data_IF_914090272591
#
_entry.id   IF_914090272591
#
_cell.length_a   1.000
_cell.length_b   1.000
_cell.length_c   1.000
_cell.angle_alpha   90.00
_cell.angle_beta   90.00
_cell.angle_gamma   90.00
#
_symmetry.space_group_name_H-M   'P 1'
#
loop_
_entity.id
_entity.type
_entity.pdbx_description
1 polymer ?
#
# COMPACT_ATOMS: atom_id res chain seq x y z
N UNK A 1 -71.66 17.65 -78.02
CA UNK A 1 -71.98 17.49 -76.06
C UNK A 1 -70.82 16.95 -76.22
N UNK A 2 -69.51 17.66 -75.86
CA UNK A 2 -68.56 17.12 -75.03
C UNK A 2 -68.45 17.55 -73.61
N UNK A 3 -68.06 16.17 -72.45
CA UNK A 3 -68.45 16.32 -71.24
C UNK A 3 -66.95 16.10 -70.99
N UNK A 4 -67.16 17.52 -70.04
CA UNK A 4 -65.49 18.15 -69.09
C UNK A 4 -66.03 17.04 -68.20
N UNK A 5 -65.06 15.65 -67.64
CA UNK A 5 -64.46 15.06 -67.01
C UNK A 5 -63.12 16.49 -66.10
N UNK A 6 -63.72 16.34 -64.60
CA UNK A 6 -63.05 16.90 -63.87
C UNK A 6 -62.35 16.18 -62.93
N UNK A 7 -61.29 16.45 -62.91
CA UNK A 7 -60.46 15.01 -61.54
C UNK A 7 -59.69 16.21 -60.52
N UNK A 8 -60.82 16.05 -59.19
CA UNK A 8 -60.24 16.03 -58.21
C UNK A 8 -59.14 15.44 -57.41
N UNK A 9 -58.01 15.76 -57.94
CA UNK A 9 -56.76 15.43 -57.19
C UNK A 9 -57.02 15.95 -55.57
N UNK A 10 -57.11 14.83 -54.66
CA UNK A 10 -57.42 14.53 -53.21
C UNK A 10 -55.85 14.77 -53.14
N UNK A 11 -55.54 15.71 -52.46
CA UNK A 11 -53.92 16.37 -51.52
C UNK A 11 -54.32 15.57 -50.28
N UNK A 12 -53.93 14.10 -49.68
CA UNK A 12 -53.91 13.38 -48.48
C UNK A 12 -52.45 13.94 -47.80
N UNK A 13 -52.37 15.13 -47.09
CA UNK A 13 -51.92 14.93 -46.46
C UNK A 13 -51.18 14.59 -45.26
N UNK A 14 -50.27 13.24 -45.66
CA UNK A 14 -49.81 12.24 -44.54
C UNK A 14 -49.45 13.13 -43.53
N UNK A 15 -49.83 13.48 -42.20
CA UNK A 15 -49.84 14.01 -40.69
C UNK A 15 -48.78 12.62 -40.30
N UNK A 16 -47.73 12.75 -40.31
CA UNK A 16 -46.53 12.02 -39.71
C UNK A 16 -46.93 12.39 -38.49
N UNK A 17 -47.33 11.44 -37.31
CA UNK A 17 -47.24 11.88 -35.84
C UNK A 17 -45.72 11.87 -35.66
N UNK A 18 -45.31 12.62 -35.62
CA UNK A 18 -43.67 12.67 -34.77
C UNK A 18 -44.25 11.36 -33.54
N UNK A 19 -43.64 10.11 -32.86
CA UNK A 19 -43.70 9.67 -31.86
C UNK A 19 -43.02 10.63 -30.35
N UNK A 20 -44.00 10.48 -29.22
CA UNK A 20 -43.11 11.40 -27.97
C UNK A 20 -42.06 10.39 -27.74
N UNK A 21 -40.78 11.49 -27.42
CA UNK A 21 -39.93 10.77 -26.75
C UNK A 21 -39.97 10.07 -25.86
N UNK A 22 -39.15 9.05 -25.46
CA UNK A 22 -39.31 8.27 -24.06
C UNK A 22 -37.45 8.26 -23.61
N UNK A 23 -37.44 9.02 -22.55
CA UNK A 23 -36.38 9.45 -21.85
C UNK A 23 -36.19 8.16 -21.15
N UNK A 24 -34.52 7.53 -21.13
CA UNK A 24 -34.39 6.59 -20.53
C UNK A 24 -32.76 6.77 -20.53
N UNK A 25 -32.12 6.28 -19.46
CA UNK A 25 -30.62 6.06 -19.19
C UNK A 25 -30.42 4.82 -18.26
N UNK A 26 -29.35 4.52 -17.88
CA UNK A 26 -28.53 3.73 -17.15
C UNK A 26 -27.22 4.40 -16.21
N UNK A 27 -27.08 4.06 -14.78
CA UNK A 27 -26.00 4.55 -14.46
C UNK A 27 -25.16 3.21 -13.97
N UNK A 28 -23.68 3.51 -14.16
CA UNK A 28 -22.58 2.81 -14.18
C UNK A 28 -22.30 2.09 -13.08
N UNK A 29 -22.93 2.53 -11.66
CA UNK A 29 -22.93 2.07 -10.81
C UNK A 29 -24.10 1.22 -10.53
N UNK A 30 -24.02 0.12 -9.79
CA UNK A 30 -24.57 -1.02 -9.62
C UNK A 30 -26.16 -0.48 -8.77
N UNK A 31 -25.83 -0.31 -7.70
CA UNK A 31 -26.60 -0.44 -6.29
C UNK A 31 -26.75 1.41 -5.87
N UNK A 32 -26.29 2.31 -6.93
CA UNK A 32 -26.30 3.94 -7.27
C UNK A 32 -26.13 4.20 -5.40
N UNK A 33 -25.15 3.91 -4.91
CA UNK A 33 -23.99 4.06 -3.68
C UNK A 33 -22.96 4.44 -3.67
N UNK A 34 -22.55 5.78 -3.87
CA UNK A 34 -21.33 6.75 -3.88
C UNK A 34 -20.45 6.73 -2.89
N UNK A 35 -19.29 6.92 -2.73
CA UNK A 35 -18.47 7.39 -1.81
C UNK A 35 -18.49 9.01 -2.30
N UNK A 36 -18.10 10.13 -1.09
CA UNK A 36 -17.70 11.12 -1.72
C UNK A 36 -16.83 11.31 -2.17
N UNK A 37 -16.97 12.20 -3.92
CA UNK A 37 -15.54 12.13 -4.38
C UNK A 37 -15.43 11.32 -5.26
N UNK A 38 -16.75 10.23 -5.71
CA UNK A 38 -16.51 9.66 -6.83
C UNK A 38 -17.13 10.58 -7.62
N UNK A 39 -17.30 9.56 -9.21
CA UNK A 39 -17.58 9.67 -10.05
C UNK A 39 -18.14 8.86 -10.72
N UNK A 40 -19.17 8.99 -11.89
CA UNK A 40 -20.23 7.75 -12.15
C UNK A 40 -20.11 8.15 -13.66
N UNK A 41 -20.16 6.99 -14.55
CA UNK A 41 -21.04 7.68 -15.82
C UNK A 41 -22.18 7.35 -16.16
N UNK A 42 -23.14 8.04 -16.91
CA UNK A 42 -24.40 7.36 -17.49
C UNK A 42 -24.54 7.15 -19.05
N UNK A 43 -25.14 6.34 -19.56
CA UNK A 43 -25.39 5.85 -20.63
C UNK A 43 -27.15 6.43 -21.12
N UNK A 44 -26.91 7.42 -22.32
CA UNK A 44 -28.29 7.28 -22.81
C UNK A 44 -28.96 6.13 -23.24
N UNK A 45 -30.18 6.01 -22.94
CA UNK A 45 -31.02 4.75 -23.89
C UNK A 45 -32.67 5.19 -24.16
N UNK A 46 -32.63 6.51 -24.29
CA UNK A 46 -33.88 6.85 -25.04
C UNK A 46 -33.93 6.88 -26.58
N UNK A 47 -35.98 6.85 -26.38
CA UNK A 47 -35.94 6.38 -28.01
C UNK A 47 -36.79 7.44 -28.17
N UNK A 48 -36.74 7.54 -29.51
CA UNK A 48 -37.36 8.61 -30.70
C UNK A 48 -36.89 9.15 -31.48
N UNK A 49 -37.15 9.82 -32.64
CA UNK A 49 -36.47 10.87 -33.87
C UNK A 49 -36.04 12.22 -33.75
N UNK A 50 -34.63 12.81 -33.63
CA UNK A 50 -34.54 13.71 -33.81
C UNK A 50 -34.34 14.82 -32.54
N UNK A 51 -33.88 13.57 -31.18
CA UNK A 51 -33.72 14.14 -30.09
C UNK A 51 -32.83 14.65 -29.50
N UNK A 52 -33.00 15.99 -28.93
CA UNK A 52 -31.67 16.79 -28.02
C UNK A 52 -31.69 16.11 -26.47
N UNK A 53 -31.04 16.29 -25.89
CA UNK A 53 -30.82 15.96 -24.52
C UNK A 53 -30.61 16.97 -23.35
N UNK A 54 -30.99 16.73 -21.89
CA UNK A 54 -30.51 18.00 -21.23
C UNK A 54 -30.91 17.34 -19.91
N UNK A 55 -29.05 17.16 -19.38
CA UNK A 55 -29.33 16.32 -18.01
C UNK A 55 -28.50 17.58 -17.15
N UNK A 56 -29.86 17.41 -15.82
CA UNK A 56 -29.12 17.69 -14.73
C UNK A 56 -28.74 16.73 -13.62
N UNK A 57 -27.75 17.80 -12.93
CA UNK A 57 -27.00 16.23 -11.41
C UNK A 57 -27.29 17.56 -10.39
N UNK A 58 -27.90 17.22 -9.33
CA UNK A 58 -27.71 17.36 -8.22
C UNK A 58 -26.70 18.00 -7.54
N UNK A 59 -25.91 18.49 -6.89
CA UNK A 59 -24.31 18.39 -6.31
C UNK A 59 -23.38 17.69 -7.01
N UNK A 60 -23.38 17.69 -7.70
CA UNK A 60 -22.34 17.07 -8.95
C UNK A 60 -21.82 18.07 -10.00
N UNK A 61 -20.50 17.78 -10.69
CA UNK A 61 -19.94 18.38 -11.20
C UNK A 61 -19.20 17.58 -12.48
N UNK A 62 -20.20 17.67 -13.63
CA UNK A 62 -20.65 19.07 -13.81
C UNK A 62 -22.11 18.89 -13.02
N UNK A 63 -22.89 20.11 -13.25
CA UNK A 63 -24.02 20.49 -12.70
C UNK A 63 -24.89 19.85 -13.62
N UNK A 64 -24.78 20.57 -15.05
CA UNK A 64 -25.66 20.41 -16.03
C UNK A 64 -24.51 19.87 -17.59
N UNK A 65 -25.16 19.13 -18.41
CA UNK A 65 -25.03 18.61 -19.50
C UNK A 65 -25.60 18.66 -20.78
N UNK A 66 -25.71 19.45 -21.86
CA UNK A 66 -26.48 18.85 -23.36
C UNK A 66 -25.93 17.97 -24.11
N UNK A 67 -26.34 17.09 -24.80
CA UNK A 67 -25.41 16.32 -25.36
C UNK A 67 -26.65 14.55 -25.10
N UNK A 68 -25.85 13.96 -25.67
CA UNK A 68 -26.09 12.21 -26.02
C UNK A 68 -26.18 11.56 -24.51
N UNK A 69 -24.52 11.99 -24.38
CA UNK A 69 -23.64 11.49 -23.35
C UNK A 69 -22.55 12.25 -22.40
N UNK A 70 -22.90 12.59 -21.07
CA UNK A 70 -21.93 13.45 -20.42
C UNK A 70 -20.82 13.00 -20.26
N UNK A 71 -19.62 13.31 -19.39
CA UNK A 71 -18.60 12.86 -19.33
C UNK A 71 -18.80 12.44 -17.83
N UNK A 72 -17.49 11.73 -17.08
CA UNK A 72 -17.68 11.49 -15.50
C UNK A 72 -17.99 12.76 -15.03
N UNK A 73 -19.60 12.15 -13.94
CA UNK A 73 -20.14 12.81 -13.00
C UNK A 73 -19.47 12.87 -11.83
N UNK A 74 -18.93 14.10 -10.94
CA UNK A 74 -18.52 13.74 -9.80
C UNK A 74 -19.20 14.38 -9.08
N UNK A 75 -19.58 13.59 -7.69
CA UNK A 75 -20.09 14.03 -6.48
C UNK A 75 -19.34 14.27 -5.25
N UNK A 76 -18.71 15.43 -4.95
CA UNK A 76 -17.41 15.84 -3.99
C UNK A 76 -18.51 16.08 -2.78
N UNK A 77 -19.80 16.29 -2.55
CA UNK A 77 -20.69 16.25 -1.46
C UNK A 77 -21.40 15.24 -1.33
N UNK A 78 -21.37 14.71 0.37
CA UNK A 78 -22.22 13.69 1.28
C UNK A 78 -23.63 14.11 0.77
N UNK A 79 -24.63 13.24 0.22
CA UNK A 79 -25.82 13.58 0.19
C UNK A 79 -26.70 13.18 1.96
N UNK A 80 -26.94 14.27 2.81
CA UNK A 80 -27.51 13.81 3.88
C UNK A 80 -28.89 14.60 4.55
N UNK A 81 -29.07 15.02 3.47
CA UNK A 81 -31.13 15.06 2.98
C UNK A 81 -31.79 14.76 2.49
N UNK A 82 -30.99 13.63 1.99
CA UNK A 82 -31.73 12.36 0.88
C UNK A 82 -30.97 12.67 -0.35
N UNK A 83 -31.05 11.18 -0.86
CA UNK A 83 -30.67 10.99 -2.37
C UNK A 83 -30.25 11.93 -3.30
N UNK A 84 -29.25 12.22 -4.08
CA UNK A 84 -29.55 13.32 -5.49
C UNK A 84 -30.20 12.88 -6.87
N UNK A 85 -30.86 13.67 -7.23
CA UNK A 85 -31.13 13.74 -8.35
C UNK A 85 -30.68 13.34 -9.98
N UNK A 86 -30.58 12.90 -10.78
CA UNK A 86 -30.00 12.93 -11.68
C UNK A 86 -31.03 12.63 -13.06
N UNK A 87 -31.17 13.53 -13.89
CA UNK A 87 -32.30 14.18 -14.51
C UNK A 87 -32.24 14.32 -15.83
N UNK A 88 -32.81 13.26 -16.92
CA UNK A 88 -32.89 13.43 -18.36
C UNK A 88 -33.86 14.41 -19.01
N UNK A 89 -33.93 14.96 -19.38
CA UNK A 89 -35.14 15.57 -20.38
C UNK A 89 -34.65 15.29 -22.02
N UNK A 90 -35.25 14.55 -22.71
CA UNK A 90 -35.22 13.91 -24.46
C UNK A 90 -36.01 15.11 -25.07
N UNK A 91 -35.84 15.71 -26.16
CA UNK A 91 -36.98 16.53 -26.81
C UNK A 91 -36.63 16.43 -27.91
N UNK A 92 -37.66 16.27 -28.75
CA UNK A 92 -37.89 16.00 -30.33
C UNK A 92 -37.99 17.54 -30.90
N UNK A 93 -38.09 17.44 -32.35
CA UNK A 93 -37.74 18.63 -33.17
C UNK A 93 -39.06 19.69 -32.96
N UNK A 94 -40.39 18.91 -33.00
CA UNK A 94 -41.56 19.38 -32.52
C UNK A 94 -41.90 19.82 -31.44
N UNK A 95 -40.74 19.91 -30.20
CA UNK A 95 -40.58 20.74 -29.12
C UNK A 95 -41.95 19.81 -28.00
N UNK A 96 -42.11 18.07 -28.35
CA UNK A 96 -42.51 17.00 -27.71
C UNK A 96 -41.40 17.06 -26.81
N UNK A 97 -41.92 16.63 -24.98
CA UNK A 97 -40.54 16.13 -24.55
C UNK A 97 -40.80 15.13 -23.20
N UNK A 98 -39.80 13.89 -22.73
CA UNK A 98 -39.90 13.42 -21.93
C UNK A 98 -38.82 13.49 -20.93
N UNK A 99 -39.25 13.44 -19.56
CA UNK A 99 -38.31 13.32 -18.86
C UNK A 99 -37.86 12.16 -17.69
N UNK A 100 -36.97 12.30 -17.66
CA UNK A 100 -36.74 11.01 -15.95
C UNK A 100 -35.76 11.13 -15.53
N UNK A 101 -36.05 10.97 -13.90
CA UNK A 101 -35.54 10.91 -12.84
C UNK A 101 -34.38 9.56 -12.23
N UNK A 102 -33.61 9.73 -11.70
CA UNK A 102 -32.71 8.49 -10.95
C UNK A 102 -32.12 9.22 -9.87
N UNK A 103 -32.19 8.97 -9.10
CA UNK A 103 -31.16 9.08 -7.58
C UNK A 103 -30.30 8.53 -7.23
N UNK A 104 -28.97 8.89 -6.80
CA UNK A 104 -27.44 8.42 -5.95
C UNK A 104 -27.86 8.75 -5.12
N UNK A 105 -27.15 8.01 -3.93
CA UNK A 105 -26.88 8.10 -2.41
C UNK A 105 -25.64 8.08 -2.43
N UNK A 106 -24.81 9.49 -1.95
CA UNK A 106 -23.52 9.74 -1.69
C UNK A 106 -23.50 9.53 -0.30
N UNK A 107 -22.04 8.93 0.06
CA UNK A 107 -22.18 8.33 1.17
C UNK A 107 -21.00 9.39 1.99
N UNK A 108 -20.73 9.65 3.23
CA UNK A 108 -19.75 10.89 3.75
C UNK A 108 -18.69 9.68 3.80
N UNK A 109 -17.16 10.54 3.05
CA UNK A 109 -16.01 9.60 3.24
C UNK A 109 -15.75 9.43 5.36
N UNK A 110 -15.53 8.36 5.54
CA UNK A 110 -14.92 8.50 6.94
C UNK A 110 -13.40 8.81 7.49
N UNK A 111 -13.48 8.83 7.99
CA UNK A 111 -12.16 9.64 8.73
C UNK A 111 -11.17 8.37 9.44
N UNK A 112 -10.07 8.19 9.59
CA UNK A 112 -9.35 7.13 10.39
C UNK A 112 -8.04 8.10 10.75
N UNK A 113 -7.29 7.97 11.67
CA UNK A 113 -6.31 8.35 12.50
C UNK A 113 -5.57 6.90 13.08
N UNK A 114 -3.98 7.22 12.81
CA UNK A 114 -3.19 6.18 13.83
C UNK A 114 -2.30 6.80 14.52
N UNK A 115 -1.84 6.28 15.62
CA UNK A 115 -0.73 6.77 16.42
C UNK A 115 -0.08 5.36 16.84
N UNK A 116 1.38 5.86 17.96
CA UNK A 116 2.25 4.49 18.49
C UNK A 116 1.23 5.11 19.77
N UNK A 117 1.10 3.89 20.93
CA UNK A 117 0.56 3.88 21.77
C UNK A 117 1.98 3.05 22.73
N UNK A 118 1.90 3.72 23.88
CA UNK A 118 2.65 2.97 25.05
C UNK A 118 1.57 2.04 26.00
N UNK A 119 1.91 0.57 26.28
CA UNK A 119 0.66 0.52 27.27
C UNK A 119 1.19 0.90 28.90
N UNK A 120 0.82 1.85 29.33
CA UNK A 120 0.94 2.16 30.89
C UNK A 120 -0.31 2.01 31.64
N UNK A 121 0.27 0.73 32.12
CA UNK A 121 -0.79 0.31 32.84
C UNK A 121 -1.96 0.15 32.55
N UNK A 122 -2.33 -0.49 31.18
CA UNK A 122 -3.53 -0.93 30.50
C UNK A 122 -4.52 0.70 30.18
N UNK A 123 -3.30 1.37 30.05
CA UNK A 123 -3.91 2.83 28.99
C UNK A 123 -3.16 3.21 28.39
N UNK A 124 -3.99 3.43 26.89
CA UNK A 124 -3.37 4.07 25.49
C UNK A 124 -3.02 5.07 25.94
N UNK A 125 -1.74 5.35 26.04
CA UNK A 125 -0.75 6.80 25.82
C UNK A 125 -0.17 7.08 24.95
N UNK A 126 -0.52 8.15 23.81
CA UNK A 126 0.31 8.46 22.79
C UNK A 126 1.31 9.34 22.90
N UNK A 127 2.53 8.16 22.66
CA UNK A 127 3.88 8.43 22.88
C UNK A 127 4.30 9.58 21.53
N UNK A 128 4.86 10.83 21.84
CA UNK A 128 5.05 11.70 20.67
C UNK A 128 6.85 10.92 19.81
N UNK A 129 6.81 10.43 20.49
CA UNK A 129 8.54 9.90 19.99
C UNK A 129 8.02 8.43 19.42
N UNK A 130 8.39 8.60 18.16
CA UNK A 130 7.73 7.49 17.35
C UNK A 130 9.01 6.69 17.37
N UNK A 131 10.17 6.61 17.90
CA UNK A 131 11.29 5.54 17.98
C UNK A 131 11.16 4.84 18.88
N UNK A 132 11.45 3.38 18.75
CA UNK A 132 11.79 2.67 19.38
C UNK A 132 13.03 1.99 19.29
N UNK A 133 13.96 0.68 20.27
CA UNK A 133 15.04 0.18 20.11
C UNK A 133 14.64 -1.22 19.34
N UNK A 134 15.65 -1.44 18.73
CA UNK A 134 15.12 -2.86 17.76
C UNK A 134 14.85 -3.53 18.51
N UNK A 135 13.96 -4.73 18.22
CA UNK A 135 13.28 -5.93 18.77
C UNK A 135 12.41 -5.70 19.42
N UNK A 136 12.24 -4.26 20.14
CA UNK A 136 11.27 -3.46 21.16
C UNK A 136 9.92 -3.44 20.29
N UNK A 137 8.54 -3.65 21.10
CA UNK A 137 7.68 -3.88 20.57
C UNK A 137 7.05 -2.84 20.77
N UNK A 138 6.17 -2.78 19.50
CA UNK A 138 5.55 -1.33 19.36
C UNK A 138 3.84 -1.20 19.19
N UNK A 139 3.33 -0.74 19.90
CA UNK A 139 1.69 -0.61 20.45
C UNK A 139 1.35 0.29 19.04
N UNK A 140 0.73 -0.01 17.93
CA UNK A 140 0.06 0.65 17.32
C UNK A 140 -1.51 0.87 17.30
N UNK A 141 -2.29 2.12 17.49
CA UNK A 141 -3.64 2.42 17.73
C UNK A 141 -4.01 3.04 16.96
N UNK A 142 -5.84 2.63 16.00
CA UNK A 142 -5.83 3.54 15.23
C UNK A 142 -7.62 3.46 15.73
N UNK A 143 -8.11 4.72 15.33
CA UNK A 143 -9.60 4.77 15.51
C UNK A 143 -9.84 5.49 13.79
N UNK A 144 -11.30 4.82 13.79
CA UNK A 144 -12.33 5.38 12.42
C UNK A 144 -13.46 6.32 13.05
N UNK A 145 -13.76 6.79 12.15
CA UNK A 145 -14.83 8.19 12.67
C UNK A 145 -15.78 8.10 11.02
N UNK A 146 -16.94 8.36 11.29
CA UNK A 146 -17.92 7.59 12.35
C UNK A 146 -17.86 6.12 12.69
N UNK A 147 -18.14 6.15 14.01
CA UNK A 147 -18.24 4.89 14.66
C UNK A 147 -19.18 3.52 14.00
N UNK A 148 -18.27 2.45 14.07
CA UNK A 148 -19.50 0.89 13.00
C UNK A 148 -18.38 0.35 12.21
N UNK A 149 -17.60 1.50 11.47
CA UNK A 149 -16.70 0.60 10.50
C UNK A 149 -15.85 -0.27 11.22
N UNK A 150 -15.04 -0.37 10.34
CA UNK A 150 -14.21 -2.33 10.39
C UNK A 150 -12.36 -1.43 10.07
N UNK A 151 -11.67 -1.65 11.46
CA UNK A 151 -10.58 -1.27 10.81
C UNK A 151 -9.64 -2.78 10.43
N UNK A 152 -8.60 -2.71 9.83
CA UNK A 152 -7.83 -3.75 9.03
C UNK A 152 -6.21 -2.66 9.18
N UNK A 153 -5.49 -3.41 9.50
CA UNK A 153 -3.93 -3.18 9.11
C UNK A 153 -3.08 -4.06 8.34
N UNK A 154 -2.52 -3.57 7.69
CA UNK A 154 -1.61 -4.00 6.54
C UNK A 154 -0.15 -4.01 6.94
N UNK A 155 0.58 -5.09 6.39
CA UNK A 155 2.05 -5.18 6.98
C UNK A 155 2.50 -4.52 6.02
N UNK A 156 3.68 -3.82 6.72
CA UNK A 156 4.71 -2.76 5.72
C UNK A 156 4.96 -3.78 4.33
N UNK A 157 5.05 -2.68 3.17
CA UNK A 157 5.50 -2.31 1.96
C UNK A 157 5.05 -2.67 1.07
N UNK A 158 3.49 -3.08 1.58
CA UNK A 158 2.11 -3.37 0.65
C UNK A 158 1.50 -1.98 0.06
N UNK A 159 1.32 -1.98 -0.99
CA UNK A 159 0.45 -0.56 -1.00
C UNK A 159 -1.29 -1.03 -1.32
N UNK A 160 -1.89 -0.29 0.15
CA UNK A 160 -3.18 -0.65 0.53
C UNK A 160 -4.14 -1.12 -1.02
N UNK A 161 -3.92 -0.23 -2.05
CA UNK A 161 -4.86 -0.94 -3.55
C UNK A 161 -4.35 -2.09 -4.17
N UNK A 162 -3.29 -2.36 -3.83
CA UNK A 162 -2.80 -4.00 -3.95
C UNK A 162 -3.10 -5.41 -3.35
N UNK A 163 -4.30 -5.39 -2.73
CA UNK A 163 -4.31 -6.67 -2.14
C UNK A 163 -5.90 -6.76 -2.13
N UNK A 164 -6.27 -7.37 -2.63
CA UNK A 164 -7.85 -8.24 -2.99
C UNK A 164 -7.61 -9.74 -2.22
N UNK A 165 -7.56 -9.82 -0.67
CA UNK A 165 -7.53 -10.79 -0.09
C UNK A 165 -6.44 -10.92 0.38
N UNK A 166 -6.08 -10.02 1.35
CA UNK A 166 -4.79 -9.90 2.10
C UNK A 166 -4.41 -11.00 2.74
N UNK A 167 -3.92 -12.52 3.02
CA UNK A 167 -3.75 -13.15 4.07
C UNK A 167 -2.87 -12.71 5.19
N UNK A 168 -2.46 -11.85 5.04
CA UNK A 168 -1.59 -10.99 6.60
C UNK A 168 -2.14 -9.98 7.04
N UNK A 169 -3.23 -9.77 6.81
CA UNK A 169 -4.25 -8.44 7.05
C UNK A 169 -4.65 -8.66 8.45
N UNK A 170 -4.16 -7.44 9.02
CA UNK A 170 -4.82 -7.63 11.13
C UNK A 170 -6.17 -7.19 10.89
N UNK A 171 -7.33 -7.55 11.45
CA UNK A 171 -8.49 -6.85 11.65
C UNK A 171 -8.48 -6.20 13.18
N UNK A 172 -8.70 -4.86 13.44
CA UNK A 172 -9.00 -4.79 15.00
C UNK A 172 -8.46 -2.97 14.95
N UNK A 173 -8.65 -2.57 16.03
CA UNK A 173 -8.23 -1.13 16.29
C UNK A 173 -6.31 -1.12 16.90
N UNK A 174 -6.11 -2.11 16.98
CA UNK A 174 -4.63 -2.38 17.73
C UNK A 174 -3.72 -3.35 16.91
N UNK A 175 -2.70 -3.28 17.11
CA UNK A 175 -1.56 -3.97 16.44
C UNK A 175 -0.19 -3.66 17.14
N UNK A 176 0.50 -4.96 17.80
CA UNK A 176 1.82 -5.06 18.48
C UNK A 176 2.44 -5.44 17.14
N UNK A 177 3.61 -4.81 16.85
CA UNK A 177 4.66 -5.04 16.40
C UNK A 177 6.52 -5.05 16.67
N UNK A 178 6.79 -5.70 15.59
CA UNK A 178 8.35 -5.90 16.58
C UNK A 178 9.28 -5.91 14.83
N UNK A 179 9.55 -4.30 14.81
CA UNK A 179 10.14 -3.62 13.39
C UNK A 179 11.85 -4.16 13.29
N UNK A 180 12.26 -4.81 12.85
CA UNK A 180 13.61 -4.85 12.29
C UNK A 180 14.42 -3.59 11.92
N UNK A 181 13.97 -2.61 10.95
CA UNK A 181 14.15 -1.20 10.85
C UNK A 181 13.16 -0.45 10.47
N UNK A 182 12.92 0.66 10.19
CA UNK A 182 12.22 2.14 9.86
C UNK A 182 10.99 1.82 9.24
N UNK A 183 9.85 1.46 9.61
CA UNK A 183 8.99 1.22 8.64
C UNK A 183 7.81 1.50 9.05
N UNK A 184 6.93 1.91 7.77
CA UNK A 184 5.57 2.61 7.93
C UNK A 184 4.30 0.94 7.73
N UNK A 185 3.43 1.23 8.33
CA UNK A 185 2.07 0.32 8.85
C UNK A 185 1.10 1.80 8.36
N UNK A 186 0.35 0.78 7.64
CA UNK A 186 -0.94 1.42 6.86
C UNK A 186 -2.06 0.88 7.81
N UNK A 187 -3.17 1.89 8.07
CA UNK A 187 -4.47 1.24 8.35
C UNK A 187 -5.53 1.77 7.80
N UNK A 188 -6.43 0.78 7.23
CA UNK A 188 -7.88 0.86 6.43
C UNK A 188 -8.70 0.63 7.49
N UNK A 189 -9.66 2.21 7.16
CA UNK A 189 -11.28 2.09 7.97
C UNK A 189 -12.22 1.73 7.48
N UNK A 190 -12.85 0.93 6.70
CA UNK A 190 -14.22 0.51 5.85
C UNK A 190 -15.06 1.07 6.10
N UNK A 191 -16.61 2.08 6.20
CA UNK A 191 -17.11 2.10 6.65
C UNK A 191 -18.53 2.05 5.90
N UNK A 192 -19.59 1.50 5.63
CA UNK A 192 -20.67 0.88 4.03
C UNK A 192 -20.02 1.48 2.88
N UNK A 193 -18.77 0.26 2.65
CA UNK A 193 -18.41 0.30 1.32
C UNK A 193 -17.25 1.68 1.22
N UNK A 194 -17.18 2.74 2.11
CA UNK A 194 -16.18 4.00 1.84
C UNK A 194 -14.90 3.49 2.55
N UNK A 195 -13.70 3.72 1.91
CA UNK A 195 -12.58 3.48 2.64
C UNK A 195 -11.85 4.70 3.23
N UNK A 196 -10.96 4.92 4.05
CA UNK A 196 -9.88 5.88 4.52
C UNK A 196 -8.75 4.99 4.78
N UNK A 197 -7.77 6.12 4.73
CA UNK A 197 -6.35 5.11 4.84
C UNK A 197 -5.18 5.86 5.77
N UNK A 198 -4.60 5.70 6.85
CA UNK A 198 -3.88 6.17 7.22
C UNK A 198 -2.36 5.78 7.52
N UNK A 199 -1.32 6.31 8.08
CA UNK A 199 -0.10 5.74 8.14
C UNK A 199 0.76 6.03 8.93
N UNK A 200 1.20 4.95 9.86
CA UNK A 200 2.08 5.43 11.22
C UNK A 200 3.24 4.93 10.51
N UNK A 201 4.86 5.69 10.95
CA UNK A 201 6.08 5.53 10.89
C UNK A 201 6.52 5.07 11.90
N UNK A 202 6.81 3.87 11.85
CA UNK A 202 7.68 3.28 13.58
C UNK A 202 9.27 3.66 12.96
N UNK A 203 10.26 4.32 13.57
CA UNK A 203 11.05 4.61 13.67
C UNK A 203 12.11 3.80 14.79
N UNK A 204 12.82 3.21 13.83
CA UNK A 204 13.67 1.87 14.53
C UNK A 204 15.20 2.61 14.81
N UNK A 205 15.89 2.95 16.06
CA UNK A 205 17.27 3.05 16.49
C UNK A 205 18.10 1.83 16.83
N UNK A 206 18.61 1.83 15.15
CA UNK A 206 20.10 0.87 15.62
C UNK A 206 21.19 1.00 16.06
N UNK A 207 21.52 2.51 16.23
CA UNK A 207 22.80 3.02 16.44
C UNK A 207 23.66 2.12 17.96
N UNK A 208 23.46 1.74 18.95
CA UNK A 208 23.94 2.00 20.31
C UNK A 208 23.59 0.16 20.67
N UNK A 209 22.64 -0.89 19.88
CA UNK A 209 22.79 -2.60 20.41
C UNK A 209 23.37 -2.93 19.23
N UNK A 210 23.59 -2.50 17.98
CA UNK A 210 24.84 -4.06 17.42
C UNK A 210 26.08 -3.69 17.64
N UNK A 211 26.42 -4.58 18.21
CA UNK A 211 27.88 -5.04 17.98
C UNK A 211 28.28 -6.15 17.34
N UNK A 212 29.21 -5.57 16.40
CA UNK A 212 29.95 -6.47 15.45
C UNK A 212 31.38 -6.98 15.73
N UNK A 213 31.83 -8.03 16.09
CA UNK A 213 32.91 -8.40 16.95
C UNK A 213 33.53 -9.22 15.62
N UNK A 214 34.86 -9.67 16.01
CA UNK A 214 35.49 -10.91 15.29
C UNK A 214 36.67 -11.43 16.18
N UNK A 215 36.96 -12.58 16.29
CA UNK A 215 37.80 -13.28 17.20
C UNK A 215 38.85 -12.84 16.97
N UNK A 216 39.83 -12.28 18.04
CA UNK A 216 40.73 -12.18 18.06
C UNK A 216 41.98 -13.71 17.93
N UNK A 217 41.80 -14.91 17.83
CA UNK A 217 42.14 -16.24 17.77
C UNK A 217 40.95 -16.69 17.37
N UNK A 218 41.79 -18.47 16.61
CA UNK A 218 40.78 -19.41 16.32
C UNK A 218 41.58 -20.61 16.06
N UNK A 219 41.05 -21.71 16.45
CA UNK A 219 41.80 -23.07 16.33
C UNK A 219 40.44 -24.27 15.60
N UNK A 220 40.83 -24.42 14.49
CA UNK A 220 39.90 -25.46 13.81
C UNK A 220 40.92 -26.74 14.05
N UNK A 221 39.84 -27.11 14.81
CA UNK A 221 39.85 -28.78 15.26
C UNK A 221 38.89 -29.80 15.39
N UNK A 222 37.64 -28.86 14.36
CA UNK A 222 36.65 -30.22 14.59
C UNK A 222 35.92 -30.31 16.48
N UNK A 223 36.21 -29.26 17.19
CA UNK A 223 35.46 -29.47 18.24
C UNK A 223 34.37 -29.00 18.71
N UNK A 224 34.07 -28.30 17.45
CA UNK A 224 32.65 -27.17 17.35
C UNK A 224 32.78 -25.73 17.78
N UNK A 225 33.86 -25.67 19.00
CA UNK A 225 33.93 -24.19 19.88
C UNK A 225 35.34 -23.50 18.49
N UNK A 226 34.86 -22.37 18.09
CA UNK A 226 35.97 -21.12 17.60
C UNK A 226 37.00 -21.95 16.35
N UNK A 227 36.02 -22.82 15.77
CA UNK A 227 36.56 -23.28 14.49
C UNK A 227 37.04 -23.10 13.31
N UNK A 228 36.42 -21.64 13.35
CA UNK A 228 36.20 -20.89 12.13
C UNK A 228 36.18 -19.21 12.35
N UNK A 229 37.06 -18.44 11.74
CA UNK A 229 37.21 -16.96 11.76
C UNK A 229 36.15 -16.64 11.17
N UNK A 230 35.31 -15.53 11.84
CA UNK A 230 34.35 -14.87 11.10
C UNK A 230 33.43 -14.00 11.79
N UNK A 231 32.65 -13.40 10.76
CA UNK A 231 31.69 -11.67 11.42
C UNK A 231 30.74 -12.18 12.57
N UNK A 232 31.01 -11.95 13.75
CA UNK A 232 30.11 -11.82 14.84
C UNK A 232 29.13 -10.83 15.39
N UNK A 233 27.96 -11.35 15.65
CA UNK A 233 26.89 -9.91 15.87
C UNK A 233 26.59 -10.36 17.25
N UNK A 234 25.74 -9.53 18.12
CA UNK A 234 25.56 -9.63 19.18
C UNK A 234 23.98 -10.00 18.66
N UNK A 235 23.42 -9.85 17.54
CA UNK A 235 21.98 -10.65 17.36
C UNK A 235 22.17 -11.85 16.52
N UNK A 236 21.49 -12.66 16.68
CA UNK A 236 21.04 -13.87 16.02
C UNK A 236 20.13 -13.76 14.69
N UNK A 237 20.35 -15.24 14.21
CA UNK A 237 19.57 -15.35 12.64
C UNK A 237 18.16 -14.82 12.48
N UNK A 238 17.95 -15.10 13.75
CA UNK A 238 16.46 -14.65 14.13
C UNK A 238 15.70 -13.53 14.37
N UNK A 239 17.22 -12.66 14.87
CA UNK A 239 16.99 -11.35 14.79
C UNK A 239 16.95 -11.01 16.58
N UNK A 240 16.75 -12.05 17.65
CA UNK A 240 16.85 -11.75 18.97
C UNK A 240 18.37 -11.00 19.22
N UNK A 241 18.47 -10.13 20.43
CA UNK A 241 20.05 -10.09 21.02
C UNK A 241 20.10 -11.48 21.93
N UNK A 242 21.44 -11.98 21.36
CA UNK A 242 21.68 -13.25 22.55
C UNK A 242 22.38 -12.25 23.15
N UNK A 243 22.81 -13.30 24.69
CA UNK A 243 23.62 -13.37 25.48
C UNK A 243 25.11 -13.32 25.31
N UNK A 244 25.47 -13.56 23.79
CA UNK A 244 26.62 -13.46 23.14
C UNK A 244 26.61 -13.19 21.89
N UNK A 245 28.07 -13.53 21.38
CA UNK A 245 27.69 -13.28 19.52
C UNK A 245 27.59 -14.21 18.67
N UNK A 246 26.91 -14.01 18.06
CA UNK A 246 26.40 -15.05 17.19
C UNK A 246 26.53 -14.82 15.69
N UNK A 247 26.54 -15.60 14.77
CA UNK A 247 26.67 -15.53 13.36
C UNK A 247 25.38 -13.96 12.64
N UNK A 248 26.22 -13.18 12.38
CA UNK A 248 25.67 -12.23 11.37
C UNK A 248 24.19 -11.87 11.11
N UNK A 249 23.66 -11.91 12.40
CA UNK A 249 21.97 -11.76 12.06
C UNK A 249 21.54 -9.93 12.13
N UNK A 250 22.12 -9.27 11.90
CA UNK A 250 22.34 -7.74 11.73
C UNK A 250 22.80 -7.44 10.48
N UNK A 251 23.42 -8.15 9.57
CA UNK A 251 24.65 -7.62 8.40
C UNK A 251 23.68 -7.76 7.19
N UNK A 252 23.82 -6.82 6.72
CA UNK A 252 22.70 -7.11 5.06
C UNK A 252 24.12 -7.66 4.23
N UNK A 253 25.27 -6.84 4.20
CA UNK A 253 26.54 -7.20 3.36
C UNK A 253 27.66 -7.30 4.30
N UNK A 254 28.67 -8.25 3.86
CA UNK A 254 30.12 -7.92 4.43
C UNK A 254 30.64 -8.41 2.99
N UNK A 255 32.19 -8.04 2.97
CA UNK A 255 33.37 -8.56 2.31
C UNK A 255 34.32 -8.34 3.63
N UNK A 256 34.82 -9.96 4.00
CA UNK A 256 35.95 -9.80 5.10
C UNK A 256 37.19 -10.96 4.17
N UNK A 257 38.19 -10.09 4.29
CA UNK A 257 39.06 -10.39 3.80
C UNK A 257 40.33 -10.91 4.79
N UNK A 258 40.64 -12.16 4.28
CA UNK A 258 42.06 -12.81 5.35
C UNK A 258 43.27 -12.51 4.67
N UNK A 259 44.75 -11.83 5.23
CA UNK A 259 46.06 -11.81 4.79
C UNK A 259 46.99 -12.72 5.74
N UNK A 260 47.94 -12.98 5.15
CA UNK A 260 49.25 -13.26 5.85
C UNK A 260 50.60 -11.94 5.83
N UNK A 261 51.07 -12.63 6.37
CA UNK A 261 52.44 -11.65 6.99
C UNK A 261 53.02 -11.03 5.51
N UNK A 262 52.84 -11.74 4.03
CA UNK A 262 53.24 -11.62 3.22
C UNK A 262 52.44 -10.90 2.33
N UNK A 263 50.97 -9.97 2.55
CA UNK A 263 50.31 -9.72 2.28
C UNK A 263 49.58 -10.39 1.11
N UNK A 264 49.41 -11.39 1.27
CA UNK A 264 48.60 -12.28 -0.27
C UNK A 264 47.68 -12.74 0.72
N UNK A 265 46.12 -12.63 0.19
CA UNK A 265 45.13 -12.51 0.85
C UNK A 265 45.38 -14.38 0.86
N UNK A 266 44.60 -14.88 1.64
CA UNK A 266 44.51 -16.28 2.14
C UNK A 266 42.77 -16.69 1.91
N UNK A 267 42.28 -15.65 2.18
CA UNK A 267 40.68 -16.13 2.70
C UNK A 267 39.70 -14.79 2.08
N UNK A 268 38.49 -14.78 1.80
CA UNK A 268 37.71 -13.47 1.41
C UNK A 268 36.82 -14.60 1.20
N UNK A 269 34.87 -13.51 1.87
CA UNK A 269 34.09 -14.48 1.89
C UNK A 269 33.24 -12.96 1.28
N UNK A 270 31.87 -12.72 0.94
CA UNK A 270 31.15 -11.87 0.67
C UNK A 270 29.45 -12.93 1.46
N UNK A 271 29.92 -14.04 2.19
CA UNK A 271 28.83 -14.19 2.74
C UNK A 271 28.52 -14.41 4.33
N UNK A 272 28.09 -13.39 4.94
CA UNK A 272 27.57 -12.87 6.52
C UNK A 272 27.88 -14.35 7.46
N UNK A 273 28.13 -15.74 6.68
CA UNK A 273 27.35 -17.17 7.51
C UNK A 273 28.71 -17.48 7.39
N UNK A 274 30.02 -17.57 6.28
CA UNK A 274 30.95 -18.32 5.73
C UNK A 274 32.06 -17.46 6.36
N UNK A 275 32.68 -18.74 6.98
CA UNK A 275 34.10 -18.68 8.16
C UNK A 275 35.29 -19.01 7.32
N UNK A 276 36.54 -18.41 7.49
CA UNK A 276 37.58 -19.17 7.48
C UNK A 276 38.20 -20.19 8.39
N UNK A 277 38.55 -21.08 7.74
CA UNK A 277 38.61 -22.55 8.61
C UNK A 277 40.09 -22.63 9.28
N UNK A 278 40.81 -22.05 8.36
CA UNK A 278 42.55 -21.42 8.39
C UNK A 278 43.42 -22.76 7.53
N UNK A 279 42.43 -22.70 5.55
CA UNK A 279 43.36 -23.31 4.64
C UNK A 279 43.11 -22.28 3.63
N UNK A 280 44.05 -22.40 3.00
CA UNK A 280 44.86 -21.63 1.57
C UNK A 280 44.41 -22.84 0.85
N UNK A 281 43.77 -22.29 -0.31
CA UNK A 281 43.26 -23.51 -2.01
C UNK A 281 43.83 -25.43 -1.21
N UNK A 282 42.79 -25.26 -0.22
CA UNK A 282 42.77 -26.86 0.70
C UNK A 282 43.96 -27.38 1.15
N UNK A 283 44.52 -26.37 1.62
CA UNK A 283 45.71 -26.87 2.36
C UNK A 283 45.90 -26.15 4.04
N UNK A 284 46.17 -26.59 5.02
CA UNK A 284 46.50 -26.18 6.39
C UNK A 284 47.56 -24.65 6.61
N UNK A 285 47.02 -23.63 6.70
CA UNK A 285 48.01 -22.89 6.70
C UNK A 285 49.06 -22.85 8.18
N UNK A 286 49.79 -22.34 8.04
CA UNK A 286 50.23 -22.63 9.42
C UNK A 286 50.40 -21.61 10.53
N UNK A 287 50.00 -22.12 11.92
CA UNK A 287 50.12 -21.15 13.07
C UNK A 287 50.81 -19.90 13.21
N UNK A 288 50.37 -18.66 13.37
CA UNK A 288 50.68 -17.78 12.94
C UNK A 288 49.67 -16.84 12.92
N UNK A 289 49.62 -15.22 12.90
CA UNK A 289 48.82 -14.14 13.27
C UNK A 289 48.93 -13.25 11.32
N UNK A 290 47.60 -13.00 10.90
CA UNK A 290 47.15 -13.13 9.71
C UNK A 290 46.27 -11.72 10.49
N UNK A 291 46.31 -10.83 9.03
CA UNK A 291 45.76 -9.42 8.93
C UNK A 291 44.13 -9.44 8.58
N UNK A 292 43.35 -8.63 8.98
CA UNK A 292 42.07 -8.80 8.50
C UNK A 292 41.45 -7.15 8.02
N UNK A 293 40.68 -7.62 6.63
CA UNK A 293 39.85 -6.24 6.72
C UNK A 293 38.65 -6.54 6.02
N UNK A 294 37.76 -6.42 7.31
CA UNK A 294 35.84 -6.23 6.88
C UNK A 294 35.42 -4.80 6.84
N UNK A 295 34.56 -4.88 5.72
CA UNK A 295 34.39 -3.77 5.01
C UNK A 295 32.44 -4.43 5.28
N UNK A 296 31.49 -3.39 5.76
CA UNK A 296 30.03 -4.56 6.07
C UNK A 296 29.28 -3.35 5.62
N UNK A 297 27.74 -3.74 5.25
CA UNK A 297 26.70 -3.13 5.69
C UNK A 297 25.88 -3.57 6.52
N UNK A 298 24.84 -2.94 7.66
CA UNK A 298 23.72 -3.42 8.19
C UNK A 298 22.47 -3.53 7.57
N UNK A 299 21.64 -4.24 7.90
CA UNK A 299 20.17 -4.08 7.44
C UNK A 299 19.86 -2.80 7.42
N UNK A 300 20.04 -1.75 8.26
CA UNK A 300 19.38 -0.50 8.58
C UNK A 300 20.32 0.25 7.43
N UNK A 301 21.11 0.16 6.90
CA UNK A 301 22.26 0.79 5.65
C UNK A 301 23.35 1.31 6.27
N UNK A 302 23.89 1.23 7.51
CA UNK A 302 25.07 1.90 8.01
C UNK A 302 25.99 1.05 7.11
N UNK A 303 27.15 1.41 6.73
CA UNK A 303 28.36 0.91 6.35
C UNK A 303 29.79 1.42 7.43
N UNK A 304 30.10 0.57 7.18
CA UNK A 304 31.58 0.79 8.23
C UNK A 304 32.93 0.01 7.70
N UNK A 305 34.07 -0.46 8.28
CA UNK A 305 35.24 -0.79 7.95
C UNK A 305 35.40 -1.02 9.42
N UNK A 306 36.29 -2.18 9.20
CA UNK A 306 37.11 -2.94 10.22
C UNK A 306 38.35 -3.46 9.63
N UNK A 307 39.42 -3.20 10.39
CA UNK A 307 40.73 -4.11 9.83
C UNK A 307 41.41 -4.75 11.62
N UNK A 308 41.99 -5.86 11.96
CA UNK A 308 42.95 -6.22 12.87
C UNK A 308 43.83 -7.34 12.56
N UNK A 309 43.54 -8.31 13.98
CA UNK A 309 44.67 -9.30 13.94
C UNK A 309 43.97 -10.35 14.25
N UNK A 310 43.92 -11.86 13.79
CA UNK A 310 43.14 -12.85 13.96
C UNK A 310 45.01 -13.98 14.29
N UNK A 311 44.62 -14.54 15.21
CA UNK A 311 45.79 -15.98 15.76
C UNK A 311 45.11 -17.04 15.20
N UNK A 312 45.87 -17.97 14.58
CA UNK A 312 45.64 -19.15 13.71
C UNK A 312 46.26 -20.07 14.64
N UNK A 313 45.50 -21.03 15.46
CA UNK A 313 45.90 -22.19 16.33
C UNK A 313 45.94 -23.40 15.84
N UNK A 314 46.69 -24.10 15.95
CA UNK A 314 46.09 -26.31 15.77
C UNK A 314 46.68 -26.82 16.97
#
# INVERSE_FOLDING_TARGET
MKALTLFFASCFALLSYAQAPSANFTISDPDNILCQGDCIYVVNNSTGDDLTYLWTFQNATPATFVGQNPGPICFNTASTTGPFAITLTATNAQGANSTITQFVTVLPMPTVSSTISDTLAGVYVVIPDTTIDMFQEAYLYAEGAPFGGNLTWYPSGVAADSIPGCSACIAGDSLTVTPFYTTYYVVQYGLNGCFAYDTVLVTVNFANQVKIELPNSFSPNEDGENDFFRVLTNVDADGDFSNGFEEGGALAEIDLRVYNRYGQQVFRTTDVKEGWDGTYKGKPMNPATYTYILNFRTIDGRSGSRKGNVTLFR
#
